data_IF_921454725292
#
_entry.id   IF_921454725292
#
_cell.length_a   1.000
_cell.length_b   1.000
_cell.length_c   1.000
_cell.angle_alpha   90.00
_cell.angle_beta   90.00
_cell.angle_gamma   90.00
#
_symmetry.space_group_name_H-M   'P 1'
#
loop_
_entity.id
_entity.type
_entity.pdbx_description
1 polymer ?
#
# COMPACT_ATOMS: atom_id res chain seq x y z
N UNK A 1 -1.70 -19.13 -17.07
CA UNK A 1 -1.64 -18.08 -16.10
C UNK A 1 -2.66 -18.42 -14.85
N UNK A 2 -1.86 -18.15 -13.66
CA UNK A 2 -2.41 -18.44 -12.63
C UNK A 2 -2.99 -17.00 -11.61
N UNK A 3 -4.20 -17.21 -11.94
CA UNK A 3 -5.25 -16.11 -11.49
C UNK A 3 -5.01 -16.24 -9.79
N UNK A 4 -4.05 -15.44 -9.52
CA UNK A 4 -3.38 -15.22 -8.49
C UNK A 4 -4.76 -14.20 -7.64
N UNK A 5 -6.03 -15.04 -6.85
CA UNK A 5 -7.21 -13.81 -6.92
C UNK A 5 -6.59 -13.01 -5.78
N UNK A 6 -6.41 -11.58 -6.09
CA UNK A 6 -6.00 -10.77 -5.71
C UNK A 6 -7.49 -10.27 -4.39
N UNK A 7 -8.04 -10.77 -3.42
CA UNK A 7 -9.09 -10.82 -2.35
C UNK A 7 -8.97 -9.16 -1.84
N UNK A 8 -8.45 -8.00 -2.84
CA UNK A 8 -8.21 -6.81 -1.99
C UNK A 8 -9.26 -5.59 -2.82
N UNK A 9 -9.63 -4.73 -1.65
CA UNK A 9 -10.71 -3.80 -2.26
C UNK A 9 -9.96 -2.62 -2.67
N UNK A 10 -10.11 -2.79 -3.99
CA UNK A 10 -9.28 -1.42 -4.59
C UNK A 10 -9.92 0.29 -4.07
N UNK A 11 -9.58 1.19 -3.29
CA UNK A 11 -9.65 2.38 -2.13
C UNK A 11 -8.96 3.60 -2.96
N UNK A 12 -9.76 4.71 -3.30
CA UNK A 12 -9.03 6.04 -3.28
C UNK A 12 -8.71 6.94 -2.46
N UNK A 13 -7.50 6.94 -2.11
CA UNK A 13 -6.64 7.35 -0.72
C UNK A 13 -5.97 8.81 -1.12
N UNK A 14 -6.08 9.61 -0.34
CA UNK A 14 -4.82 10.70 -0.32
C UNK A 14 -3.85 10.24 0.57
N UNK A 15 -2.62 10.50 -0.21
CA UNK A 15 -1.22 9.97 0.16
C UNK A 15 -0.15 11.24 0.35
N UNK A 16 0.60 11.43 1.42
CA UNK A 16 1.24 12.24 1.39
C UNK A 16 2.69 11.80 0.51
N UNK A 17 3.34 12.60 -0.52
CA UNK A 17 4.55 12.36 -1.30
C UNK A 17 5.20 13.87 -1.36
N UNK A 18 6.77 13.31 -1.32
CA UNK A 18 7.82 14.17 -1.22
C UNK A 18 8.02 14.65 -2.51
N UNK A 19 8.20 15.65 -3.12
CA UNK A 19 8.99 15.64 -4.15
C UNK A 19 10.61 15.58 -4.31
N UNK A 20 10.89 16.06 -5.41
CA UNK A 20 12.60 15.85 -5.81
C UNK A 20 13.31 17.07 -4.87
N UNK A 21 12.28 17.85 -4.63
CA UNK A 21 12.95 19.08 -3.91
C UNK A 21 12.62 19.24 -2.60
N UNK A 22 12.19 18.39 -1.98
CA UNK A 22 11.90 18.25 -0.25
C UNK A 22 10.69 18.31 -0.05
N UNK A 23 9.91 18.91 -0.55
CA UNK A 23 8.20 19.25 -0.18
C UNK A 23 7.35 18.11 -0.41
N UNK A 24 6.28 18.20 0.35
CA UNK A 24 5.35 17.46 0.86
C UNK A 24 4.20 17.52 0.32
N UNK A 25 3.33 17.05 -0.54
CA UNK A 25 1.99 17.65 -1.29
C UNK A 25 1.44 15.94 -1.09
N UNK A 26 -0.21 16.53 -0.69
CA UNK A 26 -1.40 15.27 -0.94
C UNK A 26 -1.27 14.99 -2.50
N UNK A 27 -1.85 13.52 -2.56
CA UNK A 27 -1.97 13.34 -4.25
C UNK A 27 -3.22 12.03 -3.97
N UNK A 28 -4.12 12.16 -4.77
CA UNK A 28 -5.06 10.67 -4.69
C UNK A 28 -4.53 9.47 -5.92
N UNK A 29 -3.84 8.21 -4.87
CA UNK A 29 -4.08 7.15 -5.19
C UNK A 29 -4.89 6.11 -5.27
N UNK A 30 -4.99 5.24 -6.36
CA UNK A 30 -5.39 4.07 -6.00
C UNK A 30 -4.88 2.82 -5.19
N UNK A 31 -5.23 2.03 -4.08
CA UNK A 31 -4.58 1.40 -3.15
C UNK A 31 -5.50 0.32 -3.13
N UNK A 32 -4.79 -1.57 -3.27
CA UNK A 32 -5.31 -1.78 -3.05
C UNK A 32 -5.26 -2.66 -1.34
N UNK A 33 -6.08 -2.19 -0.66
CA UNK A 33 -6.50 -2.79 0.43
C UNK A 33 -7.08 -4.14 0.86
N UNK A 34 -5.90 -4.81 1.13
CA UNK A 34 -6.33 -6.45 1.34
C UNK A 34 -5.70 -6.27 2.65
N UNK A 35 -7.31 -7.98 3.03
CA UNK A 35 -7.36 -8.44 4.48
C UNK A 35 -6.01 -8.47 5.17
N UNK A 36 -5.18 -7.96 6.25
CA UNK A 36 -4.02 -7.84 6.72
C UNK A 36 -3.16 -9.47 6.45
N UNK A 37 -2.32 -9.51 5.92
CA UNK A 37 -1.03 -10.52 6.26
C UNK A 37 -0.61 -9.89 7.53
N UNK A 38 -1.03 -10.59 8.53
CA UNK A 38 -0.46 -10.30 9.78
C UNK A 38 1.19 -9.96 9.67
N UNK A 39 1.64 -8.73 10.33
CA UNK A 39 3.43 -9.20 9.60
C UNK A 39 3.84 -9.90 10.42
N UNK A 40 4.62 -10.56 9.57
CA UNK A 40 5.45 -11.74 10.23
C UNK A 40 6.85 -11.15 10.53
N UNK A 41 6.59 -11.15 11.85
CA UNK A 41 8.15 -10.58 12.61
C UNK A 41 9.08 -11.97 12.74
N UNK A 42 10.24 -11.57 11.62
CA UNK A 42 11.01 -12.52 11.80
C UNK A 42 11.64 -12.24 12.86
N UNK A 43 11.17 -12.61 14.36
CA UNK A 43 12.34 -13.04 15.27
C UNK A 43 13.55 -13.86 14.69
N UNK A 44 14.42 -12.79 14.54
CA UNK A 44 15.83 -13.70 14.45
C UNK A 44 16.02 -14.43 16.19
N UNK A 45 16.67 -15.37 16.13
CA UNK A 45 16.81 -16.29 17.34
C UNK A 45 18.54 -16.50 17.13
#
# INVERSE_FOLDING_TARGET
MHDTQMSGRLELRWVPVTDERGRTHMEACWITVGDQAAPRINAAA
#
